data_IF_796872054368
#
_entry.id   IF_796872054368
#
_cell.length_a   1.000
_cell.length_b   1.000
_cell.length_c   1.000
_cell.angle_alpha   90.00
_cell.angle_beta   90.00
_cell.angle_gamma   90.00
#
_symmetry.space_group_name_H-M   'P 1'
#
loop_
_entity.id
_entity.type
_entity.pdbx_description
1 polymer ?
#
# COMPACT_ATOMS: atom_id res chain seq x y z
N UNK A 1 -9.35 14.84 -3.56
CA UNK A 1 -9.50 14.93 -2.29
C UNK A 1 -10.73 14.83 -2.27
N UNK A 2 -11.80 14.83 -3.52
CA UNK A 2 -12.56 15.43 -3.51
C UNK A 2 -14.06 14.51 -2.87
N UNK A 3 -13.20 13.43 -2.89
CA UNK A 3 -14.35 12.10 -2.02
C UNK A 3 -14.87 12.30 -0.90
N UNK A 4 -13.96 12.97 0.31
CA UNK A 4 -14.35 13.68 1.76
C UNK A 4 -15.59 15.02 1.39
N UNK A 5 -15.24 15.90 0.14
CA UNK A 5 -16.12 17.07 0.04
C UNK A 5 -17.54 16.37 -0.56
N UNK A 6 -17.67 15.16 -1.50
CA UNK A 6 -18.61 14.98 -1.62
C UNK A 6 -19.60 13.72 -0.54
N UNK A 7 -18.73 13.03 0.14
CA UNK A 7 -19.29 12.09 1.25
C UNK A 7 -20.32 13.24 3.05
N UNK A 8 -19.30 14.62 2.53
CA UNK A 8 -20.77 15.18 3.53
C UNK A 8 -21.42 15.68 3.16
N UNK A 9 -21.71 16.06 1.62
CA UNK A 9 -22.60 16.60 0.84
C UNK A 9 -23.69 15.57 1.40
N UNK A 10 -23.56 14.40 1.47
CA UNK A 10 -24.48 12.87 1.13
C UNK A 10 -24.67 12.92 2.85
N UNK A 11 -24.21 13.59 3.74
CA UNK A 11 -24.29 13.35 4.73
C UNK A 11 -23.57 12.25 5.72
N UNK A 12 -22.77 11.71 4.92
CA UNK A 12 -21.96 10.16 5.74
C UNK A 12 -21.14 11.14 6.06
N UNK A 13 -19.98 11.70 5.91
CA UNK A 13 -19.28 12.43 6.49
C UNK A 13 -19.57 13.81 7.17
N UNK A 14 -19.01 13.76 8.31
CA UNK A 14 -19.00 15.27 9.47
C UNK A 14 -18.57 16.10 9.38
N UNK A 15 -17.29 16.09 8.83
CA UNK A 15 -16.60 16.79 8.85
C UNK A 15 -15.10 16.71 8.78
N UNK A 16 -14.31 17.11 7.87
CA UNK A 16 -12.47 16.58 7.41
C UNK A 16 -11.62 17.43 8.27
N UNK A 17 -10.43 17.05 8.27
CA UNK A 17 -9.14 17.72 9.05
C UNK A 17 -8.37 17.40 7.28
N UNK A 18 -7.40 18.38 7.40
CA UNK A 18 -6.44 18.29 6.42
C UNK A 18 -5.03 19.39 6.84
N UNK A 19 -4.06 19.02 5.81
CA UNK A 19 -3.23 20.20 6.25
C UNK A 19 -3.05 20.56 4.63
N UNK A 20 -3.59 20.31 3.95
CA UNK A 20 -3.98 20.99 2.46
C UNK A 20 -5.02 20.66 2.02
N UNK A 21 -5.87 21.10 1.34
CA UNK A 21 -6.84 21.06 0.54
C UNK A 21 -6.41 20.95 -0.84
N UNK A 22 -6.41 19.76 -1.07
CA UNK A 22 -6.13 19.13 -2.52
C UNK A 22 -7.09 18.28 -3.65
N UNK A 23 -8.03 19.66 -4.04
CA UNK A 23 -9.10 18.94 -4.69
C UNK A 23 -9.27 19.16 -6.24
N UNK A 24 -9.90 18.79 -7.09
CA UNK A 24 -10.41 19.05 -8.23
C UNK A 24 -10.38 20.63 -8.58
N UNK A 25 -10.32 21.82 -9.52
CA UNK A 25 -10.79 22.64 -9.77
C UNK A 25 -12.71 23.13 -9.34
N UNK A 26 -13.43 21.85 -10.16
CA UNK A 26 -14.77 21.96 -9.88
C UNK A 26 -15.01 21.81 -8.54
N UNK A 27 -14.39 20.89 -7.86
CA UNK A 27 -15.09 20.52 -6.39
C UNK A 27 -14.52 21.71 -5.32
N UNK A 28 -13.44 22.33 -6.20
CA UNK A 28 -13.17 23.29 -5.11
C UNK A 28 -14.10 24.95 -5.03
N UNK A 29 -14.92 24.69 -6.85
CA UNK A 29 -15.43 25.81 -6.97
C UNK A 29 -16.59 26.01 -6.53
N UNK A 30 -17.06 24.37 -6.11
CA UNK A 30 -18.56 24.18 -5.46
C UNK A 30 -18.42 24.20 -3.69
N UNK A 31 -16.93 24.18 -2.98
CA UNK A 31 -16.57 24.30 -1.93
C UNK A 31 -17.23 26.12 -1.71
N UNK A 32 -16.59 26.87 -2.35
CA UNK A 32 -16.84 28.17 -2.43
C UNK A 32 -17.83 28.91 -2.47
N UNK A 33 -18.55 28.34 -3.80
CA UNK A 33 -20.63 28.75 -3.77
C UNK A 33 -20.85 28.06 -2.73
N UNK A 34 -20.70 27.17 -2.06
CA UNK A 34 -21.64 26.43 -0.58
C UNK A 34 -20.55 26.58 0.58
N UNK A 35 -19.81 28.14 0.46
CA UNK A 35 -19.23 28.19 2.16
C UNK A 35 -19.86 28.36 3.21
N UNK A 36 -21.03 28.41 3.29
CA UNK A 36 -22.10 28.22 4.67
C UNK A 36 -21.90 27.08 4.95
N UNK A 37 -22.05 26.26 4.32
CA UNK A 37 -22.55 24.76 4.53
C UNK A 37 -20.60 23.79 5.18
N UNK A 38 -19.77 24.50 4.74
CA UNK A 38 -18.39 23.78 4.67
C UNK A 38 -17.54 24.64 5.45
N UNK A 39 -17.91 25.94 6.02
CA UNK A 39 -16.75 26.98 6.70
C UNK A 39 -16.66 26.04 8.02
N UNK A 40 -17.75 25.45 8.81
CA UNK A 40 -17.92 24.77 10.08
C UNK A 40 -17.07 22.92 9.82
N UNK A 41 -17.14 22.77 8.41
CA UNK A 41 -17.14 21.29 8.28
C UNK A 41 -15.64 20.67 7.90
N UNK A 42 -15.27 21.90 7.09
CA UNK A 42 -13.58 21.91 6.38
C UNK A 42 -12.60 22.71 7.60
N UNK A 43 -11.88 21.48 8.13
CA UNK A 43 -10.74 22.42 8.96
C UNK A 43 -9.28 22.42 8.46
N UNK A 44 -8.34 23.56 7.72
CA UNK A 44 -7.14 23.15 7.58
C UNK A 44 -6.39 23.34 9.02
N UNK A 45 -5.49 22.48 9.51
CA UNK A 45 -4.28 22.50 10.34
C UNK A 45 -2.81 22.25 9.72
N UNK A 46 -2.23 22.82 10.23
CA UNK A 46 -0.62 22.39 9.63
C UNK A 46 -0.37 21.37 10.40
N UNK A 47 0.46 20.80 9.55
CA UNK A 47 0.72 18.80 9.58
C UNK A 47 1.30 18.66 10.98
N UNK A 48 1.78 19.57 12.12
CA UNK A 48 2.55 19.56 13.04
C UNK A 48 1.06 19.37 14.28
N UNK A 49 -0.06 19.45 13.98
CA UNK A 49 -1.29 19.20 14.07
C UNK A 49 -2.26 17.75 13.16
N UNK A 50 -2.43 17.90 12.04
CA UNK A 50 -2.88 16.96 11.84
C UNK A 50 -1.89 15.67 11.40
N UNK A 51 -0.78 15.68 11.46
CA UNK A 51 0.18 14.43 11.80
C UNK A 51 1.06 14.12 12.88
N UNK A 52 0.18 14.80 14.12
CA UNK A 52 1.00 14.50 15.03
C UNK A 52 0.73 13.32 15.83
N UNK A 53 2.14 12.37 15.97
CA UNK A 53 1.82 10.62 16.17
C UNK A 53 0.68 10.74 17.61
N UNK A 54 0.66 11.43 18.81
CA UNK A 54 0.20 11.30 19.55
C UNK A 54 -1.76 11.31 19.52
N UNK A 55 -1.87 12.93 18.53
CA UNK A 55 -2.94 12.86 18.54
C UNK A 55 -3.71 11.62 17.50
N UNK A 56 -2.84 11.39 16.51
CA UNK A 56 -3.29 10.07 15.56
C UNK A 56 -3.60 8.65 16.51
N UNK A 57 -2.87 8.42 17.69
CA UNK A 57 -2.87 7.49 18.35
C UNK A 57 -3.53 7.82 19.44
N UNK A 58 -4.45 8.88 20.08
CA UNK A 58 -5.67 9.31 20.33
C UNK A 58 -6.79 9.24 20.48
N UNK A 59 -6.82 9.66 19.20
CA UNK A 59 -8.13 9.47 18.35
C UNK A 59 -8.57 8.08 17.97
N UNK A 60 -7.40 7.37 17.83
CA UNK A 60 -7.52 5.51 17.14
C UNK A 60 -8.04 6.18 15.93
N UNK A 61 -7.32 6.72 15.23
CA UNK A 61 -7.53 6.42 13.76
C UNK A 61 -7.53 5.14 13.25
N UNK A 62 -8.11 5.07 12.19
CA UNK A 62 -8.09 4.08 10.77
C UNK A 62 -7.56 4.62 9.56
N UNK A 63 -6.00 3.86 9.29
CA UNK A 63 -5.12 5.25 8.19
C UNK A 63 -5.13 4.55 6.73
N UNK A 64 -5.76 4.55 5.99
CA UNK A 64 -5.74 4.19 4.61
C UNK A 64 -4.74 4.84 3.96
N UNK A 65 -3.89 3.80 3.15
CA UNK A 65 -2.63 4.65 3.09
C UNK A 65 -2.43 3.92 1.27
N UNK A 66 -1.99 4.37 0.21
CA UNK A 66 -1.70 3.93 -0.98
C UNK A 66 -0.41 3.03 -1.40
N UNK A 67 -0.49 1.74 -1.96
CA UNK A 67 0.97 1.29 -1.79
C UNK A 67 1.07 1.28 -3.46
N UNK A 68 2.53 1.27 -3.75
CA UNK A 68 3.11 0.68 -5.52
C UNK A 68 3.18 -0.71 -5.13
N UNK A 69 3.93 -1.48 -4.58
CA UNK A 69 4.30 -2.68 -4.49
C UNK A 69 4.39 -3.14 -2.37
N UNK A 70 3.60 -4.39 -2.23
CA UNK A 70 4.16 -4.85 -1.14
C UNK A 70 4.56 -6.44 -1.47
N UNK A 71 5.41 -6.57 -0.39
CA UNK A 71 5.97 -8.00 -0.43
C UNK A 71 5.14 -8.81 0.09
N UNK A 72 5.43 -10.43 0.20
CA UNK A 72 4.87 -11.43 0.90
C UNK A 72 4.72 -11.19 2.40
N UNK A 73 5.91 -11.04 2.86
CA UNK A 73 5.35 -10.28 4.39
C UNK A 73 5.18 -9.28 4.87
N UNK A 74 4.36 -8.45 3.96
CA UNK A 74 3.68 -7.66 4.52
C UNK A 74 4.69 -5.87 4.45
N UNK A 75 6.43 -5.33 3.91
CA UNK A 75 6.51 -4.53 3.71
C UNK A 75 6.04 -3.78 2.33
N UNK A 76 5.84 -2.36 2.69
CA UNK A 76 5.58 -1.82 1.70
C UNK A 76 6.22 -0.88 0.90
N UNK A 77 6.37 -0.87 -0.33
CA UNK A 77 6.88 0.61 -0.87
C UNK A 77 5.99 0.83 -1.59
N UNK A 78 5.95 2.37 -0.94
CA UNK A 78 4.95 3.54 -1.93
C UNK A 78 5.45 4.75 -2.33
N UNK A 79 7.13 4.72 -2.47
CA UNK A 79 7.65 5.95 -3.18
C UNK A 79 8.18 5.37 -4.54
N UNK A 80 8.85 4.30 -4.59
CA UNK A 80 9.79 4.62 -5.81
C UNK A 80 9.22 2.99 -6.68
N UNK A 81 9.44 3.40 -8.26
CA UNK A 81 9.55 2.11 -9.40
C UNK A 81 10.35 1.08 -9.26
N UNK A 82 10.28 0.18 -9.30
CA UNK A 82 11.77 -0.98 -8.91
C UNK A 82 12.66 -0.38 -8.38
N UNK A 83 12.55 0.15 -7.11
CA UNK A 83 13.15 0.17 -6.27
C UNK A 83 14.61 1.67 -6.52
N UNK A 84 14.23 2.15 -7.91
CA UNK A 84 15.09 3.17 -8.55
C UNK A 84 14.85 4.37 -8.71
N UNK A 85 13.33 4.47 -9.05
CA UNK A 85 12.59 5.39 -9.51
C UNK A 85 11.63 6.27 -9.07
N UNK A 86 12.40 7.07 -7.90
CA UNK A 86 10.79 7.83 -7.47
C UNK A 86 9.43 8.45 -7.84
N UNK A 87 8.86 8.06 -7.82
CA UNK A 87 7.09 8.19 -8.41
C UNK A 87 6.38 9.52 -7.64
N UNK A 88 6.63 9.40 -5.96
CA UNK A 88 6.62 10.43 -4.99
C UNK A 88 6.69 9.99 -3.82
N UNK A 89 6.54 11.66 -2.86
CA UNK A 89 7.73 11.15 -1.43
C UNK A 89 6.65 10.42 -0.94
N UNK A 90 7.42 9.95 0.44
CA UNK A 90 6.68 9.82 1.50
C UNK A 90 5.26 10.46 1.68
N UNK A 91 5.12 11.60 1.97
CA UNK A 91 3.81 12.28 2.83
C UNK A 91 3.95 12.09 4.28
N UNK A 92 2.67 11.92 4.88
CA UNK A 92 2.34 11.92 6.11
C UNK A 92 1.91 10.22 6.38
N UNK A 93 2.10 9.36 5.27
CA UNK A 93 1.74 8.00 5.86
C UNK A 93 2.45 7.21 6.72
N UNK A 94 4.14 7.67 7.27
CA UNK A 94 4.48 6.89 8.18
C UNK A 94 4.17 7.41 9.47
N UNK A 95 3.71 8.90 9.58
CA UNK A 95 3.11 9.31 10.86
C UNK A 95 1.76 8.61 10.88
N UNK A 96 0.68 8.21 9.63
CA UNK A 96 -0.42 7.29 10.25
C UNK A 96 -0.09 6.35 10.37
N UNK A 97 0.95 5.14 9.39
CA UNK A 97 0.79 4.06 9.89
C UNK A 97 1.49 3.43 11.05
N UNK A 98 2.51 4.15 11.15
CA UNK A 98 2.62 3.65 12.57
C UNK A 98 2.30 4.40 13.96
N UNK A 99 1.06 4.93 13.61
CA UNK A 99 0.62 5.52 15.29
C UNK A 99 -1.29 5.15 14.95
N UNK A 100 -1.59 4.33 13.93
CA UNK A 100 -3.35 4.16 13.37
C UNK A 100 -3.61 3.20 14.22
N UNK A 101 -4.36 3.24 15.16
CA UNK A 101 -5.21 2.11 15.87
C UNK A 101 -5.43 0.41 14.62
N UNK A 102 -5.74 1.17 13.53
CA UNK A 102 -5.36 0.43 12.40
C UNK A 102 -5.27 0.35 10.98
N UNK A 103 -3.88 -0.49 10.17
CA UNK A 103 -3.25 0.52 9.50
C UNK A 103 -3.42 -0.06 8.49
N UNK A 104 -4.26 0.32 7.52
CA UNK A 104 -4.21 -0.31 5.76
C UNK A 104 -3.54 0.38 4.45
N UNK A 105 -2.85 -0.46 3.74
CA UNK A 105 -2.62 -0.63 2.42
C UNK A 105 -3.41 -1.05 1.52
N UNK A 106 -3.56 0.18 0.11
CA UNK A 106 -4.55 -0.53 -0.68
C UNK A 106 -3.80 -0.16 -1.80
N UNK A 107 -3.89 -0.72 -2.89
CA UNK A 107 -3.12 -1.21 -4.33
C UNK A 107 -3.93 -1.72 -5.08
N UNK A 108 -3.86 -1.31 -6.23
CA UNK A 108 -4.47 -2.31 -7.91
C UNK A 108 -3.59 -3.58 -7.37
N UNK A 109 -4.24 -4.63 -7.55
CA UNK A 109 -3.11 -5.93 -7.93
C UNK A 109 -2.13 -5.92 -8.90
N UNK A 110 -2.24 -5.23 -10.20
CA UNK A 110 -1.40 -4.83 -11.07
C UNK A 110 -1.12 -3.34 -11.55
N UNK A 111 -0.21 -3.19 -12.62
CA UNK A 111 -0.02 -2.24 -13.43
C UNK A 111 0.03 -2.34 -14.35
N UNK A 112 0.20 -1.21 -15.53
CA UNK A 112 0.59 -1.52 -16.57
C UNK A 112 0.01 -2.26 -17.84
N UNK A 113 -1.49 -2.60 -17.65
CA UNK A 113 -1.99 -3.36 -18.44
C UNK A 113 -1.50 -5.40 -17.85
N UNK A 114 -1.65 -5.65 -16.81
CA UNK A 114 -1.33 -6.43 -16.29
C UNK A 114 0.49 -7.29 -15.87
N UNK A 115 1.06 -6.68 -16.50
CA UNK A 115 2.46 -6.89 -17.14
C UNK A 115 3.39 -6.49 -16.08
N UNK A 116 2.68 -5.77 -14.67
CA UNK A 116 3.44 -5.69 -13.47
C UNK A 116 1.85 -5.82 -12.08
N UNK A 117 2.99 -6.94 -11.24
CA UNK A 117 2.52 -7.43 -10.07
C UNK A 117 2.77 -6.56 -8.80
N UNK A 118 1.62 -5.90 -8.14
CA UNK A 118 1.56 -5.18 -7.03
C UNK A 118 2.12 -5.99 -5.61
N UNK A 119 2.02 -7.01 -5.50
CA UNK A 119 2.29 -8.22 -4.67
C UNK A 119 3.47 -8.89 -5.16
N UNK A 120 4.81 -8.68 -4.57
CA UNK A 120 5.81 -9.05 -5.18
C UNK A 120 6.62 -10.25 -3.88
N UNK A 121 7.99 -11.07 -4.25
CA UNK A 121 8.66 -11.53 -3.15
C UNK A 121 9.20 -10.52 -2.27
N UNK A 122 9.80 -10.00 -2.81
CA UNK A 122 10.53 -9.04 -1.81
C UNK A 122 10.35 -7.62 -2.51
N UNK A 123 10.14 -6.36 -1.27
CA UNK A 123 9.69 -5.37 -1.77
C UNK A 123 10.72 -4.56 -2.55
N UNK A 124 11.24 -3.82 -3.39
CA UNK A 124 12.28 -3.65 -4.32
C UNK A 124 12.93 -1.97 -3.72
N UNK A 125 12.09 -1.53 -2.52
CA UNK A 125 12.19 -0.40 -1.41
C UNK A 125 11.22 -0.46 -0.60
N UNK A 126 12.11 -0.31 0.62
CA UNK A 126 10.93 -0.66 2.06
C UNK A 126 10.44 1.20 3.02
N UNK A 127 9.42 1.82 2.13
CA UNK A 127 9.09 2.89 2.96
C UNK A 127 8.45 2.61 4.51
N UNK A 128 7.56 1.04 4.46
CA UNK A 128 6.73 0.54 5.40
C UNK A 128 7.14 -0.66 5.92
N UNK A 129 7.87 -1.17 7.07
CA UNK A 129 7.70 -2.53 7.74
C UNK A 129 6.51 -3.22 7.96
N UNK A 130 6.72 -4.12 8.01
CA UNK A 130 5.38 -5.10 8.11
C UNK A 130 5.39 -5.25 9.87
N UNK A 131 5.68 -4.37 10.75
CA UNK A 131 5.39 -4.51 11.90
C UNK A 131 4.25 -3.36 12.47
N UNK A 132 4.20 -2.33 11.27
CA UNK A 132 2.85 -1.65 11.33
C UNK A 132 1.76 -1.65 10.04
N UNK A 133 2.01 -2.72 9.41
CA UNK A 133 0.77 -3.11 8.44
C UNK A 133 -0.13 -4.17 9.04
N UNK A 134 -1.37 -3.45 9.67
CA UNK A 134 -2.37 -4.55 10.06
C UNK A 134 -3.21 -5.24 8.50
N UNK A 135 -3.66 -4.29 7.82
CA UNK A 135 -4.15 -4.93 6.32
C UNK A 135 -3.15 -4.44 5.16
N UNK A 136 -3.65 -5.76 4.06
CA UNK A 136 -3.69 -5.08 2.69
C UNK A 136 -5.03 -5.63 1.69
N UNK A 137 -5.07 -4.26 0.90
CA UNK A 137 -6.40 -4.21 0.11
C UNK A 137 -5.89 -4.52 -1.38
N UNK A 138 -6.78 -5.38 -2.01
CA UNK A 138 -6.70 -5.06 -3.52
C UNK A 138 -8.03 -5.64 -4.11
N UNK A 139 -8.13 -5.25 -5.07
CA UNK A 139 -9.89 -5.47 -6.05
C UNK A 139 -10.08 -7.53 -5.69
N UNK A 140 -9.10 -8.03 -5.24
CA UNK A 140 -9.38 -9.50 -5.22
C UNK A 140 -9.91 -9.98 -3.78
N UNK A 141 -9.28 -8.95 -2.95
CA UNK A 141 -10.13 -8.69 -1.30
C UNK A 141 -9.08 -8.19 -0.50
N UNK A 142 -8.96 -8.80 1.00
CA UNK A 142 -8.38 -7.69 2.15
C UNK A 142 -7.21 -9.25 2.50
N UNK A 143 -6.32 -8.79 2.44
CA UNK A 143 -5.51 -9.62 3.31
C UNK A 143 -4.88 -8.94 4.89
N UNK A 144 -5.66 -9.80 6.28
CA UNK A 144 -5.59 -9.37 7.16
C UNK A 144 -4.00 -10.06 7.86
N UNK A 145 -3.58 -9.18 8.41
CA UNK A 145 -2.07 -9.58 8.67
C UNK A 145 -1.90 -9.73 10.06
N UNK A 146 -2.86 -9.38 10.82
CA UNK A 146 -2.64 -9.34 12.37
C UNK A 146 -2.95 -10.77 12.83
N UNK A 147 -1.45 -10.53 13.57
CA UNK A 147 -1.97 -12.08 14.55
C UNK A 147 -1.43 -12.95 13.74
N UNK A 148 -0.18 -12.90 12.87
CA UNK A 148 -0.56 -14.06 11.91
C UNK A 148 1.20 -14.26 11.80
N UNK A 149 2.16 -15.94 11.81
CA UNK A 149 3.10 -15.92 11.03
C UNK A 149 3.88 -15.78 10.02
N UNK A 150 4.43 -15.13 9.13
CA UNK A 150 4.96 -14.73 7.84
C UNK A 150 4.81 -15.49 6.84
N UNK A 151 4.86 -16.92 7.56
CA UNK A 151 3.99 -18.03 6.43
C UNK A 151 2.91 -17.43 6.16
N UNK A 152 1.78 -17.23 7.25
CA UNK A 152 0.32 -17.44 7.16
C UNK A 152 0.18 -15.71 6.28
N UNK A 153 1.27 -14.28 6.54
CA UNK A 153 1.00 -13.40 6.08
C UNK A 153 1.35 -14.16 4.49
N UNK A 154 1.97 -14.56 4.03
CA UNK A 154 2.54 -14.73 2.94
C UNK A 154 1.28 -15.39 2.02
N UNK A 155 0.59 -16.72 2.55
CA UNK A 155 -0.47 -17.13 1.98
C UNK A 155 -1.29 -15.74 1.65
N UNK A 156 -1.56 -15.32 2.79
CA UNK A 156 -3.31 -14.27 2.87
C UNK A 156 -2.76 -13.18 1.67
N UNK A 157 -1.04 -12.42 1.48
CA UNK A 157 -1.05 -11.45 0.15
C UNK A 157 -1.09 -12.33 -0.95
N UNK A 158 -0.50 -13.76 -0.97
CA UNK A 158 -0.54 -14.73 -2.72
C UNK A 158 -2.14 -14.68 -2.99
N UNK A 159 -3.27 -14.44 -1.67
CA UNK A 159 -4.59 -14.69 -2.36
C UNK A 159 -5.04 -13.54 -2.92
N UNK A 160 -4.72 -12.03 -2.32
CA UNK A 160 -5.53 -10.88 -3.16
C UNK A 160 -4.47 -10.34 -3.99
N UNK A 161 -3.14 -11.70 -4.55
CA UNK A 161 -2.10 -10.83 -5.54
C UNK A 161 -3.78 -10.91 -6.73
N UNK A 162 -3.06 -10.51 -8.28
CA UNK A 162 -3.93 -11.21 -9.81
C UNK A 162 -3.66 -12.04 -9.95
N UNK A 163 -4.74 -13.16 -9.85
CA UNK A 163 -4.56 -14.49 -10.71
C UNK A 163 -3.40 -15.10 -11.05
N UNK A 164 -3.17 -14.34 -12.08
CA UNK A 164 -2.33 -14.95 -13.05
C UNK A 164 -0.19 -14.92 -12.51
N UNK A 165 -0.23 -13.80 -11.01
CA UNK A 165 0.74 -13.93 -10.39
C UNK A 165 0.72 -14.87 -9.27
N UNK A 166 -0.68 -15.29 -8.89
CA UNK A 166 -0.90 -16.60 -7.81
C UNK A 166 0.27 -17.35 -7.80
N UNK A 167 -0.08 -18.93 -8.59
CA UNK A 167 0.66 -19.59 -9.06
C UNK A 167 2.59 -19.46 -8.47
N UNK A 168 2.90 -17.95 -9.64
CA UNK A 168 4.60 -17.63 -9.73
C UNK A 168 4.76 -17.61 -8.08
N UNK A 169 3.74 -16.80 -7.47
CA UNK A 169 4.43 -16.40 -6.07
C UNK A 169 4.48 -17.65 -5.18
N UNK A 170 3.55 -18.94 -5.38
CA UNK A 170 3.57 -19.91 -4.25
C UNK A 170 4.62 -20.99 -4.66
N UNK A 171 4.90 -20.66 -6.16
CA UNK A 171 6.14 -21.45 -6.47
C UNK A 171 7.75 -20.79 -6.08
N UNK A 172 7.69 -19.74 -6.31
CA UNK A 172 8.87 -18.86 -5.39
C UNK A 172 8.62 -19.19 -3.84
N UNK A 173 7.67 -19.14 -3.15
CA UNK A 173 7.63 -19.40 -1.71
C UNK A 173 8.11 -20.56 -1.21
N UNK A 174 7.15 -21.72 -2.59
CA UNK A 174 8.06 -23.28 -2.30
C UNK A 174 9.42 -23.22 -1.99
N UNK A 175 9.99 -22.93 -3.26
CA UNK A 175 11.55 -22.39 -3.55
C UNK A 175 12.43 -21.96 -1.94
N UNK A 176 11.54 -20.59 -2.00
CA UNK A 176 12.20 -19.93 -0.54
C UNK A 176 12.29 -20.73 0.91
N UNK A 177 11.29 -21.93 1.26
CA UNK A 177 10.96 -22.94 2.21
C UNK A 177 12.29 -23.73 2.36
N UNK A 178 12.75 -23.78 1.56
CA UNK A 178 14.52 -24.67 1.26
C UNK A 178 15.51 -23.86 2.27
N UNK A 179 15.44 -22.92 2.28
CA UNK A 179 16.31 -22.07 2.56
C UNK A 179 16.06 -22.11 4.27
N UNK A 180 15.05 -22.43 4.47
CA UNK A 180 14.97 -22.12 6.42
C UNK A 180 14.66 -20.49 6.42
N UNK A 181 14.32 -20.28 8.17
CA UNK A 181 14.75 -19.94 8.80
C UNK A 181 13.12 -18.80 9.07
N UNK A 182 12.98 -18.20 9.85
CA UNK A 182 11.89 -17.73 10.63
C UNK A 182 11.01 -17.15 9.09
N UNK A 183 11.76 -16.04 8.26
CA UNK A 183 11.10 -15.54 7.07
C UNK A 183 11.96 -16.08 5.76
N UNK A 184 10.97 -16.76 5.28
CA UNK A 184 11.27 -17.35 4.09
C UNK A 184 11.68 -16.82 2.85
N UNK A 185 13.05 -16.64 2.25
CA UNK A 185 13.53 -15.90 1.01
C UNK A 185 14.71 -16.92 0.10
N UNK A 186 14.11 -16.82 -1.08
CA UNK A 186 15.81 -16.85 -2.03
C UNK A 186 16.18 -16.17 -2.21
N UNK A 187 17.28 -15.27 -1.49
CA UNK A 187 17.77 -14.26 -1.70
C UNK A 187 18.22 -13.76 -3.52
N UNK A 188 18.75 -14.89 -4.13
CA UNK A 188 19.13 -15.06 -5.38
C UNK A 188 17.96 -14.07 -6.33
N UNK A 189 16.89 -14.88 -5.65
CA UNK A 189 15.14 -14.95 -6.45
C UNK A 189 14.52 -13.25 -5.91
N UNK A 190 15.11 -13.30 -4.76
CA UNK A 190 14.20 -12.08 -4.54
C UNK A 190 13.69 -10.97 -5.10
N UNK A 191 14.15 -10.73 -6.15
CA UNK A 191 13.98 -9.79 -7.33
C UNK A 191 13.75 -9.76 -8.60
N UNK A 192 13.75 -11.37 -8.91
CA UNK A 192 13.39 -11.84 -9.89
C UNK A 192 12.35 -11.23 -11.03
N UNK A 193 11.03 -11.17 -10.42
CA UNK A 193 10.09 -10.41 -10.88
C UNK A 193 9.86 -8.84 -11.53
N UNK A 194 10.87 -8.27 -10.44
CA UNK A 194 11.46 -6.66 -10.91
C UNK A 194 12.57 -7.47 -12.38
N UNK A 195 13.92 -7.89 -11.30
CA UNK A 195 14.51 -8.07 -12.76
C UNK A 195 13.78 -8.52 -14.47
N UNK A 196 13.07 -9.58 -14.41
CA UNK A 196 12.53 -10.09 -15.48
C UNK A 196 11.38 -8.75 -16.36
N UNK A 197 10.50 -7.98 -15.35
CA UNK A 197 10.45 -6.57 -15.72
C UNK A 197 10.95 -6.04 -16.66
N UNK A 198 12.27 -5.46 -16.16
CA UNK A 198 13.54 -4.33 -16.67
C UNK A 198 13.72 -5.67 -18.31
N UNK A 199 14.08 -6.71 -17.91
CA UNK A 199 14.38 -7.32 -19.03
C UNK A 199 13.48 -7.93 -20.26
N UNK A 200 12.84 -7.96 -19.58
CA UNK A 200 11.66 -8.63 -20.63
C UNK A 200 10.13 -7.88 -21.12
N UNK A 201 9.98 -6.84 -19.95
CA UNK A 201 9.02 -6.13 -20.14
C UNK A 201 7.72 -6.47 -19.78
N UNK A 202 7.74 -7.66 -18.41
CA UNK A 202 6.61 -8.64 -18.21
C UNK A 202 7.38 -9.37 -17.13
N UNK A 203 6.11 -9.58 -16.08
CA UNK A 203 6.68 -9.80 -14.54
C UNK A 203 6.05 -11.21 -14.50
N UNK A 204 5.19 -11.34 -15.50
CA UNK A 204 4.29 -12.79 -15.76
C UNK A 204 5.53 -14.19 -16.71
N UNK A 205 6.61 -13.36 -17.34
CA UNK A 205 8.11 -13.97 -18.22
C UNK A 205 8.95 -14.47 -17.07
N UNK A 206 8.69 -14.51 -15.63
CA UNK A 206 9.60 -14.75 -14.82
C UNK A 206 9.73 -16.68 -14.76
N UNK A 207 10.94 -16.68 -14.88
CA UNK A 207 11.49 -18.43 -14.71
C UNK A 207 12.02 -18.03 -13.95
N UNK A 208 11.76 -18.71 -12.52
CA UNK A 208 13.15 -19.21 -11.16
C UNK A 208 14.36 -19.84 -11.78
N UNK A 209 14.19 -20.25 -12.39
CA UNK A 209 15.47 -21.53 -12.52
C UNK A 209 16.32 -20.85 -13.27
N UNK A 210 16.00 -18.77 -13.41
CA UNK A 210 16.70 -18.23 -14.08
C UNK A 210 17.51 -17.99 -12.57
N UNK A 211 17.10 -18.01 -11.93
CA UNK A 211 17.38 -17.28 -10.42
C UNK A 211 17.75 -18.19 -9.21
N UNK A 212 16.84 -19.64 -9.10
CA UNK A 212 17.43 -20.16 -8.63
C UNK A 212 18.59 -21.44 -8.60
N UNK A 213 19.74 -21.37 -8.76
CA UNK A 213 21.09 -22.28 -8.88
C UNK A 213 21.33 -22.62 -7.51
#
# INVERSE_FOLDING_TARGET
QDAPVQLMREGRVLSASACSLTVTNDCLRGIYDDMDFFKDKLVLRPSEISNCPEVIARIGVCSLNTAIECDLYGHVNSTKICGTKMMNGIGGSADFTNNAYLSIFTCGSTTKGGAISSIVPFASHIDHTNHFIDAVITEYGVADLRHKSDMQKAEALIQVAHPDYQPLLRDYLKHAEKFGGHTHHALSAAFGMHDTFIRKGDMRLTDWSEYLK
#
